data_IF_964213858095
#
_entry.id   IF_964213858095
#
_cell.length_a   1.000
_cell.length_b   1.000
_cell.length_c   1.000
_cell.angle_alpha   90.00
_cell.angle_beta   90.00
_cell.angle_gamma   90.00
#
_symmetry.space_group_name_H-M   'P 1'
#
loop_
_entity.id
_entity.type
_entity.pdbx_description
1 polymer ?
#
# COMPACT_ATOMS: atom_id res chain seq x y z
N UNK A 1 -53.56 -19.12 12.73
CA UNK A 1 -53.84 -19.19 11.22
C UNK A 1 -52.40 -17.51 11.32
N UNK A 2 -51.12 -18.34 10.81
CA UNK A 2 -49.85 -17.32 10.99
C UNK A 2 -49.40 -17.12 9.66
N UNK A 3 -49.25 -16.01 9.02
CA UNK A 3 -48.56 -15.56 8.12
C UNK A 3 -46.72 -15.11 8.45
N UNK A 4 -46.47 -16.21 7.94
CA UNK A 4 -45.07 -15.44 7.91
C UNK A 4 -44.70 -14.83 6.70
N UNK A 5 -43.93 -13.44 7.24
CA UNK A 5 -43.48 -12.71 5.94
C UNK A 5 -42.26 -12.83 5.77
N UNK A 6 -42.11 -13.28 4.28
CA UNK A 6 -40.18 -13.56 4.52
C UNK A 6 -39.93 -12.20 3.58
N UNK A 7 -38.95 -12.16 4.24
CA UNK A 7 -38.47 -10.15 3.79
C UNK A 7 -37.29 -10.44 3.19
N UNK A 8 -36.83 -10.75 2.07
CA UNK A 8 -35.92 -10.94 1.28
C UNK A 8 -34.92 -9.79 1.19
N UNK A 9 -34.33 -9.67 2.36
CA UNK A 9 -33.19 -8.57 2.15
C UNK A 9 -32.54 -8.61 0.29
N UNK A 10 -32.71 -8.15 -0.25
CA UNK A 10 -32.14 -7.15 -1.40
C UNK A 10 -30.95 -6.34 -0.99
N UNK A 11 -29.73 -6.76 -1.14
CA UNK A 11 -28.75 -6.32 -0.92
C UNK A 11 -27.91 -5.87 -2.03
N UNK A 12 -28.26 -4.83 -2.74
CA UNK A 12 -27.90 -4.21 -4.02
C UNK A 12 -26.41 -4.02 -4.09
N UNK A 13 -26.04 -5.16 -4.33
CA UNK A 13 -24.27 -5.37 -4.78
C UNK A 13 -24.15 -4.53 -5.85
N UNK A 14 -23.11 -3.65 -6.11
CA UNK A 14 -22.80 -3.41 -7.83
C UNK A 14 -22.58 -4.32 -8.35
N UNK A 15 -23.04 -4.34 -9.67
CA UNK A 15 -22.54 -5.16 -11.00
C UNK A 15 -22.20 -4.92 -12.11
N UNK A 16 -21.07 -5.01 -12.33
CA UNK A 16 -20.33 -4.90 -13.18
C UNK A 16 -20.85 -5.64 -14.04
N UNK A 17 -21.84 -5.60 -14.92
CA UNK A 17 -22.12 -6.57 -15.61
C UNK A 17 -21.53 -6.87 -17.38
N UNK A 18 -20.41 -7.53 -17.64
CA UNK A 18 -20.36 -7.89 -19.05
C UNK A 18 -21.88 -8.23 -19.58
N UNK A 19 -22.60 -7.44 -20.44
CA UNK A 19 -23.75 -7.50 -21.72
C UNK A 19 -23.04 -8.67 -22.88
N UNK A 20 -23.53 -10.31 -22.25
CA UNK A 20 -23.22 -11.11 -23.36
C UNK A 20 -24.50 -11.09 -24.02
N UNK A 21 -24.90 -10.89 -24.99
CA UNK A 21 -26.10 -10.99 -25.59
C UNK A 21 -26.47 -12.76 -25.30
N UNK A 22 -27.95 -12.79 -24.83
CA UNK A 22 -28.05 -14.26 -24.43
C UNK A 22 -27.54 -15.39 -23.37
N UNK A 23 -26.95 -14.37 -22.64
CA UNK A 23 -26.35 -14.88 -21.45
C UNK A 23 -26.98 -14.76 -20.33
N UNK A 24 -26.92 -15.68 -19.23
CA UNK A 24 -27.35 -15.52 -17.78
C UNK A 24 -26.03 -14.42 -16.92
N UNK A 25 -26.49 -13.21 -16.46
CA UNK A 25 -25.67 -12.19 -16.01
C UNK A 25 -24.91 -13.29 -14.23
N UNK A 26 -23.76 -13.38 -14.30
CA UNK A 26 -22.80 -13.59 -12.91
C UNK A 26 -22.85 -13.10 -12.57
N UNK A 27 -23.14 -12.41 -10.97
CA UNK A 27 -23.01 -11.68 -10.18
C UNK A 27 -21.46 -12.48 -9.39
N UNK A 28 -20.13 -11.69 -9.42
CA UNK A 28 -19.05 -12.34 -8.69
C UNK A 28 -19.02 -11.36 -7.85
N UNK A 29 -19.38 -11.73 -6.11
CA UNK A 29 -18.76 -11.10 -5.17
C UNK A 29 -17.71 -11.07 -4.69
N UNK A 30 -16.55 -10.27 -4.12
CA UNK A 30 -15.54 -10.69 -3.53
C UNK A 30 -14.84 -11.64 -3.02
N UNK A 31 -15.77 -12.37 -1.90
CA UNK A 31 -15.99 -13.50 -1.28
C UNK A 31 -16.11 -15.10 -2.02
N UNK A 32 -16.56 -14.89 -3.23
CA UNK A 32 -16.44 -16.18 -3.71
C UNK A 32 -15.48 -16.88 -4.19
N UNK A 33 -15.42 -17.92 -4.15
CA UNK A 33 -13.99 -19.11 -4.68
C UNK A 33 -14.61 -18.80 -6.13
N UNK A 34 -13.13 -19.29 -6.86
CA UNK A 34 -13.13 -18.93 -8.75
C UNK A 34 -14.34 -19.54 -9.09
N UNK A 35 -14.53 -18.59 -9.93
CA UNK A 35 -16.28 -19.00 -10.48
C UNK A 35 -15.82 -19.75 -11.71
N UNK A 36 -16.07 -21.57 -11.45
CA UNK A 36 -15.72 -22.41 -12.68
C UNK A 36 -17.04 -21.98 -13.61
N UNK A 37 -16.50 -21.59 -15.20
CA UNK A 37 -17.30 -21.35 -16.35
C UNK A 37 -17.19 -22.56 -17.12
N UNK A 38 -18.22 -23.06 -18.03
CA UNK A 38 -17.66 -23.93 -19.36
C UNK A 38 -17.93 -23.18 -20.18
N UNK A 39 -17.11 -22.72 -21.25
CA UNK A 39 -16.93 -22.67 -22.66
C UNK A 39 -17.07 -23.24 -24.05
N UNK A 40 -18.05 -23.07 -24.48
CA UNK A 40 -18.14 -23.63 -25.59
C UNK A 40 -17.13 -23.50 -26.96
N UNK A 41 -16.71 -24.78 -27.13
CA UNK A 41 -15.53 -24.97 -28.06
C UNK A 41 -15.50 -24.19 -29.39
N UNK A 42 -17.09 -24.20 -29.92
CA UNK A 42 -17.56 -23.90 -31.20
C UNK A 42 -17.47 -22.09 -31.07
N UNK A 43 -18.59 -21.98 -30.55
CA UNK A 43 -19.32 -20.57 -30.42
C UNK A 43 -19.09 -19.84 -29.51
N UNK A 44 -17.87 -20.04 -28.79
CA UNK A 44 -17.28 -19.55 -27.47
C UNK A 44 -18.66 -18.76 -26.74
N UNK A 45 -18.99 -19.08 -26.72
CA UNK A 45 -20.79 -18.46 -25.41
C UNK A 45 -19.84 -19.38 -24.05
N UNK A 46 -20.19 -18.43 -22.98
CA UNK A 46 -19.90 -18.66 -21.36
C UNK A 46 -21.14 -19.38 -20.93
N UNK A 47 -21.05 -20.36 -20.23
CA UNK A 47 -22.56 -20.78 -19.56
C UNK A 47 -21.57 -21.16 -17.79
N UNK A 48 -23.05 -21.11 -17.18
CA UNK A 48 -22.22 -21.33 -15.59
C UNK A 48 -22.17 -22.94 -15.42
N UNK A 49 -20.85 -22.97 -14.63
CA UNK A 49 -20.88 -24.57 -14.20
C UNK A 49 -21.15 -24.47 -12.76
N UNK A 50 -22.28 -25.58 -12.14
CA UNK A 50 -22.57 -25.90 -11.28
C UNK A 50 -22.05 -26.74 -10.39
N UNK A 51 -21.33 -27.85 -11.10
CA UNK A 51 -20.70 -28.97 -10.40
C UNK A 51 -19.09 -28.76 -10.22
N UNK A 52 -18.78 -27.67 -11.14
CA UNK A 52 -17.29 -27.62 -11.88
C UNK A 52 -16.93 -28.60 -12.62
N UNK A 53 -17.97 -29.07 -13.35
CA UNK A 53 -17.62 -30.40 -14.74
C UNK A 53 -18.08 -29.48 -15.64
N UNK A 54 -17.81 -29.87 -16.99
CA UNK A 54 -18.45 -29.35 -18.22
C UNK A 54 -19.02 -30.51 -18.92
N UNK A 55 -19.98 -30.12 -20.04
CA UNK A 55 -19.95 -31.37 -21.20
C UNK A 55 -18.95 -31.16 -22.21
N UNK A 56 -18.79 -32.62 -22.94
CA UNK A 56 -17.49 -32.65 -23.88
C UNK A 56 -17.50 -31.71 -24.74
N UNK A 57 -18.34 -30.43 -25.27
CA UNK A 57 -18.27 -29.77 -26.35
C UNK A 57 -18.16 -28.44 -25.79
N UNK A 58 -17.62 -28.24 -24.34
CA UNK A 58 -17.14 -27.00 -23.53
C UNK A 58 -15.93 -27.51 -22.82
N UNK A 59 -15.40 -26.23 -23.02
CA UNK A 59 -13.90 -26.70 -21.87
C UNK A 59 -14.54 -25.35 -20.67
N UNK A 60 -13.60 -26.43 -19.23
CA UNK A 60 -13.61 -25.79 -18.13
C UNK A 60 -13.02 -24.05 -18.08
N UNK A 61 -13.02 -23.64 -17.64
CA UNK A 61 -12.25 -22.08 -17.71
C UNK A 61 -12.16 -21.52 -15.87
N UNK A 62 -11.68 -21.33 -15.06
CA UNK A 62 -11.29 -20.82 -14.18
C UNK A 62 -11.70 -19.15 -14.22
N UNK A 63 -12.79 -18.18 -13.77
CA UNK A 63 -12.48 -17.16 -14.00
C UNK A 63 -11.98 -16.50 -12.73
N UNK A 64 -10.59 -16.38 -12.57
CA UNK A 64 -10.07 -15.58 -11.48
C UNK A 64 -10.21 -14.47 -11.36
N UNK A 65 -10.96 -13.56 -10.50
CA UNK A 65 -10.87 -11.83 -10.58
C UNK A 65 -9.60 -12.14 -9.88
N UNK A 66 -8.61 -11.43 -10.44
CA UNK A 66 -7.34 -11.05 -9.43
C UNK A 66 -7.86 -10.05 -8.68
N UNK A 67 -8.83 -9.84 -7.69
CA UNK A 67 -9.25 -8.62 -6.70
C UNK A 67 -7.66 -8.67 -5.80
N UNK A 68 -7.02 -7.90 -5.82
CA UNK A 68 -6.12 -6.99 -5.06
C UNK A 68 -6.62 -7.37 -3.60
N UNK A 69 -5.87 -8.63 -2.99
CA UNK A 69 -6.43 -8.97 -1.35
C UNK A 69 -5.52 -7.88 -0.38
N UNK A 70 -6.53 -7.09 -0.48
CA UNK A 70 -5.68 -6.17 0.68
C UNK A 70 -6.18 -6.48 2.09
N UNK A 71 -6.79 -7.37 2.50
CA UNK A 71 -6.82 -7.85 3.85
C UNK A 71 -5.46 -9.00 4.23
N UNK A 72 -5.51 -9.52 3.65
CA UNK A 72 -4.08 -10.19 3.57
C UNK A 72 -2.92 -9.57 3.54
N UNK A 73 -2.78 -8.99 2.25
CA UNK A 73 -1.77 -7.79 2.58
C UNK A 73 -1.43 -7.25 3.57
N UNK A 74 -2.73 -6.70 3.99
CA UNK A 74 -2.38 -5.50 5.13
C UNK A 74 -2.20 -6.23 6.46
N UNK A 75 -2.83 -7.46 6.09
CA UNK A 75 -2.14 -8.08 7.95
C UNK A 75 -0.59 -8.92 7.88
N UNK A 76 0.30 -8.91 6.37
CA UNK A 76 1.18 -8.97 6.47
C UNK A 76 1.94 -8.60 6.97
N UNK A 77 2.31 -7.17 6.46
CA UNK A 77 2.54 -5.79 6.47
C UNK A 77 2.78 -5.29 7.42
N UNK A 78 1.50 -4.80 7.71
CA UNK A 78 1.51 -4.00 9.19
C UNK A 78 2.23 -4.23 10.35
N UNK A 79 2.73 -5.30 10.66
CA UNK A 79 4.14 -5.57 11.86
C UNK A 79 5.14 -5.29 11.35
N UNK A 80 5.45 -4.53 10.13
CA UNK A 80 6.78 -4.06 9.99
C UNK A 80 6.54 -2.49 9.50
N UNK A 81 5.23 -2.09 9.85
CA UNK A 81 5.17 -0.35 9.93
C UNK A 81 5.12 -0.23 11.09
N UNK A 82 5.95 0.92 10.98
CA UNK A 82 5.72 2.12 12.40
C UNK A 82 5.98 3.68 12.36
N UNK A 83 5.61 4.02 13.46
CA UNK A 83 4.71 5.65 13.42
C UNK A 83 5.81 6.03 14.12
N UNK A 84 6.81 7.04 13.29
CA UNK A 84 7.56 7.73 13.79
C UNK A 84 7.19 9.39 14.47
N UNK A 85 7.64 10.07 15.73
CA UNK A 85 7.33 10.83 16.23
C UNK A 85 8.64 11.52 16.70
N UNK A 86 8.92 12.87 16.38
CA UNK A 86 9.98 13.90 16.55
C UNK A 86 9.65 14.60 17.38
N UNK A 87 10.65 15.05 18.36
CA UNK A 87 10.52 16.20 19.21
C UNK A 87 11.58 16.91 19.21
N UNK A 88 11.35 18.35 18.90
CA UNK A 88 13.06 19.25 18.77
C UNK A 88 12.59 20.56 19.32
N UNK A 89 13.70 21.63 20.00
CA UNK A 89 13.19 22.65 20.17
C UNK A 89 12.95 23.63 19.16
N UNK A 90 12.90 23.23 18.33
CA UNK A 90 12.42 23.88 16.58
C UNK A 90 11.06 23.57 16.51
N UNK A 91 10.20 22.76 17.15
CA UNK A 91 9.11 21.95 16.41
C UNK A 91 9.12 20.46 16.18
N UNK A 92 8.02 20.15 16.50
CA UNK A 92 7.74 18.42 16.21
C UNK A 92 7.53 17.72 14.76
N UNK A 93 7.40 16.45 14.74
CA UNK A 93 6.83 15.95 13.22
C UNK A 93 6.63 14.90 13.72
N UNK A 94 5.36 14.22 12.68
CA UNK A 94 5.38 13.25 12.76
C UNK A 94 5.04 12.25 11.19
N UNK A 95 5.52 11.09 11.24
CA UNK A 95 5.26 10.05 9.93
C UNK A 95 5.37 8.94 10.48
N UNK A 96 5.51 8.06 9.08
CA UNK A 96 5.87 6.39 9.47
C UNK A 96 7.50 5.71 9.17
N UNK A 97 7.21 4.57 9.07
CA UNK A 97 8.67 4.03 9.04
C UNK A 97 8.63 2.80 8.52
N UNK A 98 8.93 1.99 7.90
CA UNK A 98 8.93 0.54 7.55
C UNK A 98 10.52 -0.38 8.46
N UNK A 99 10.38 -1.13 8.78
CA UNK A 99 11.13 -1.80 9.42
C UNK A 99 11.77 -2.90 7.97
N UNK A 100 13.08 -2.35 7.46
CA UNK A 100 13.53 -2.78 6.33
C UNK A 100 14.42 -3.98 7.33
N UNK A 101 14.84 -4.38 7.68
CA UNK A 101 16.11 -5.38 8.62
C UNK A 101 15.81 -5.30 10.01
N UNK A 102 16.11 -6.27 10.82
CA UNK A 102 15.98 -6.31 11.95
C UNK A 102 17.15 -7.89 12.67
N UNK A 103 17.85 -7.80 13.24
CA UNK A 103 18.83 -8.73 13.95
C UNK A 103 18.53 -9.13 15.39
N UNK A 104 18.84 -9.92 16.24
CA UNK A 104 18.43 -10.30 17.49
C UNK A 104 18.39 -9.37 17.94
N UNK A 105 19.22 -8.02 18.08
CA UNK A 105 19.29 -6.91 19.28
C UNK A 105 18.81 -5.45 18.55
N UNK A 106 18.96 -5.62 17.54
CA UNK A 106 18.91 -4.44 17.01
C UNK A 106 17.68 -4.47 15.40
N UNK A 107 17.13 -3.28 15.53
CA UNK A 107 16.06 -3.10 13.84
C UNK A 107 16.09 -1.98 13.39
N UNK A 108 16.48 -2.18 11.90
CA UNK A 108 16.92 -0.89 10.95
C UNK A 108 15.57 -0.46 10.31
N UNK A 109 15.16 0.98 10.25
CA UNK A 109 14.07 1.40 10.00
C UNK A 109 14.28 2.41 8.66
N UNK A 110 13.67 2.48 7.42
CA UNK A 110 14.07 3.42 6.61
C UNK A 110 12.41 4.30 6.92
N UNK A 111 12.54 5.48 6.84
CA UNK A 111 11.56 6.40 6.12
C UNK A 111 12.20 8.09 5.38
N UNK A 112 11.79 8.48 5.13
CA UNK A 112 11.80 10.01 4.85
C UNK A 112 12.55 10.92 5.69
N UNK A 113 13.39 11.65 4.87
CA UNK A 113 14.58 12.88 5.75
C UNK A 113 14.22 13.48 6.27
N UNK A 114 12.70 14.38 5.68
CA UNK A 114 12.33 15.20 6.19
C UNK A 114 11.39 14.90 7.04
N UNK A 115 10.67 14.13 7.31
CA UNK A 115 10.01 13.32 8.43
C UNK A 115 11.16 13.31 9.81
N UNK A 116 12.34 13.18 9.47
CA UNK A 116 13.79 12.84 10.98
C UNK A 116 14.53 14.77 11.50
N UNK A 117 14.20 15.40 9.72
CA UNK A 117 14.93 16.14 9.88
C UNK A 117 15.05 17.78 10.96
N UNK A 118 14.11 17.92 11.75
CA UNK A 118 13.84 18.48 12.80
C UNK A 118 15.18 17.78 13.67
N UNK A 119 14.90 16.34 13.91
CA UNK A 119 15.68 16.17 15.16
C UNK A 119 17.54 15.70 14.66
N UNK A 120 17.90 16.52 13.56
CA UNK A 120 19.18 16.30 13.17
C UNK A 120 20.03 17.44 14.13
N UNK A 121 19.61 18.44 14.25
CA UNK A 121 20.23 18.83 14.80
C UNK A 121 19.89 19.18 16.36
N UNK A 122 19.52 18.19 17.31
CA UNK A 122 19.52 18.04 18.34
C UNK A 122 18.07 17.79 18.68
N UNK A 123 17.48 16.63 18.95
CA UNK A 123 15.90 16.30 19.56
C UNK A 123 16.07 14.79 19.77
N UNK A 124 14.51 14.49 19.71
CA UNK A 124 14.51 13.12 20.08
C UNK A 124 13.55 12.20 19.36
N UNK A 125 14.33 11.41 18.65
CA UNK A 125 13.04 10.40 17.85
C UNK A 125 12.38 9.37 18.12
N UNK A 126 11.09 9.57 18.59
CA UNK A 126 10.39 8.36 19.07
C UNK A 126 9.51 7.43 17.88
N UNK A 127 9.73 5.93 18.07
CA UNK A 127 9.29 5.06 16.97
C UNK A 127 8.03 4.18 18.28
N UNK A 128 6.78 4.47 17.60
CA UNK A 128 6.10 3.40 18.08
C UNK A 128 6.08 1.88 16.67
N UNK A 129 5.74 1.13 17.49
CA UNK A 129 5.84 0.09 16.93
C UNK A 129 4.21 -0.47 16.97
N UNK A 130 3.83 -1.52 15.96
CA UNK A 130 2.29 -1.95 15.70
C UNK A 130 2.31 -2.56 16.90
N UNK A 131 2.68 -2.81 17.67
CA UNK A 131 1.97 -3.69 19.16
C UNK A 131 1.94 -2.49 20.34
N UNK A 132 1.95 -1.47 19.86
CA UNK A 132 2.22 -0.07 20.93
C UNK A 132 3.11 0.13 21.64
N UNK A 133 4.29 -0.86 21.43
CA UNK A 133 5.73 -0.57 22.19
C UNK A 133 6.07 0.85 21.62
N UNK A 134 7.12 1.41 22.71
CA UNK A 134 7.86 2.55 21.95
C UNK A 134 9.07 2.57 22.21
N UNK A 135 10.19 2.64 21.27
CA UNK A 135 11.61 2.63 21.77
C UNK A 135 12.03 4.29 20.51
N UNK A 136 13.14 4.73 21.26
CA UNK A 136 13.66 5.38 21.27
C UNK A 136 15.07 5.37 19.84
N UNK A 137 14.78 6.09 18.69
CA UNK A 137 16.09 5.85 17.63
C UNK A 137 16.68 6.22 17.82
N UNK A 138 17.65 6.07 17.04
CA UNK A 138 19.24 6.77 16.41
C UNK A 138 19.20 6.60 14.79
N UNK A 139 19.55 7.94 14.60
CA UNK A 139 19.77 8.33 13.48
C UNK A 139 20.90 7.44 12.70
N UNK A 140 20.96 6.81 11.28
CA UNK A 140 22.13 6.26 10.87
C UNK A 140 22.51 6.77 10.07
N UNK A 141 21.92 7.20 8.92
CA UNK A 141 22.48 8.30 8.05
C UNK A 141 21.13 8.67 7.29
N UNK A 142 21.33 9.77 6.52
CA UNK A 142 20.31 10.28 5.89
C UNK A 142 20.68 10.79 4.44
N UNK A 143 19.84 10.71 2.95
CA UNK A 143 20.52 11.30 2.16
C UNK A 143 18.88 12.42 2.05
N UNK A 144 19.23 13.68 2.01
CA UNK A 144 18.81 14.84 2.12
C UNK A 144 18.17 15.26 0.41
N UNK A 145 19.47 14.54 -0.50
CA UNK A 145 18.64 14.89 -2.19
C UNK A 145 17.65 13.82 -2.40
N UNK A 146 17.86 12.80 -2.28
CA UNK A 146 16.54 11.46 -2.51
C UNK A 146 15.46 11.27 -1.36
N UNK A 147 15.26 12.30 0.23
CA UNK A 147 14.36 12.84 0.94
C UNK A 147 14.78 11.23 1.93
N UNK A 148 15.69 10.28 2.01
CA UNK A 148 15.70 8.81 2.64
C UNK A 148 16.75 9.19 4.10
N UNK A 149 16.20 8.47 5.16
CA UNK A 149 17.03 8.23 6.24
C UNK A 149 16.70 6.98 6.77
N UNK A 150 17.47 6.42 7.56
CA UNK A 150 17.04 5.00 8.07
C UNK A 150 17.81 5.39 9.64
N UNK A 151 16.85 5.07 10.14
CA UNK A 151 16.57 4.96 11.73
C UNK A 151 17.49 3.30 12.50
N UNK A 152 17.88 3.27 13.62
CA UNK A 152 18.03 2.26 14.03
C UNK A 152 17.30 2.05 15.50
N UNK A 153 16.57 0.89 16.28
CA UNK A 153 16.31 1.25 17.37
C UNK A 153 16.98 0.00 18.08
N UNK A 154 17.05 0.02 19.48
CA UNK A 154 17.64 -1.25 20.50
C UNK A 154 16.42 -2.34 20.55
N UNK A 155 15.95 -2.92 19.52
CA UNK A 155 14.74 -4.05 19.31
C UNK A 155 14.97 -4.54 18.67
N UNK A 156 15.66 -6.04 18.76
CA UNK A 156 15.69 -7.31 17.77
C UNK A 156 14.28 -7.94 17.23
N UNK A 157 14.69 -9.39 16.56
CA UNK A 157 13.53 -10.08 16.27
C UNK A 157 11.73 -9.26 15.81
N UNK A 158 12.20 -7.61 15.50
CA UNK A 158 10.94 -7.59 14.78
C UNK A 158 10.84 -8.20 13.10
N UNK A 159 9.92 -8.00 12.93
CA UNK A 159 9.17 -8.80 11.82
C UNK A 159 9.56 -7.72 10.56
N UNK A 160 10.39 -7.77 9.65
CA UNK A 160 11.00 -7.34 8.79
C UNK A 160 10.39 -7.04 7.40
N UNK A 161 10.31 -6.29 6.46
CA UNK A 161 9.25 -6.32 5.39
C UNK A 161 10.43 -7.16 4.05
N UNK A 162 9.36 -7.77 3.69
CA UNK A 162 9.89 -8.26 2.08
C UNK A 162 10.37 -7.23 1.01
N UNK A 163 11.65 -7.26 0.35
CA UNK A 163 11.97 -6.43 -0.84
C UNK A 163 11.55 -6.44 -1.42
N UNK A 164 11.32 -6.08 -2.44
CA UNK A 164 10.36 -5.68 -3.36
C UNK A 164 11.68 -5.03 -4.69
N UNK A 165 11.23 -5.14 -6.05
CA UNK A 165 12.00 -4.27 -6.68
C UNK A 165 11.58 -3.35 -7.79
N UNK A 166 11.79 -2.02 -7.51
CA UNK A 166 10.84 -1.28 -8.15
C UNK A 166 10.66 -0.77 -9.59
N UNK A 167 11.81 -1.99 -10.35
CA UNK A 167 12.43 -1.45 -11.68
C UNK A 167 11.60 -2.34 -12.61
N UNK A 168 10.78 -3.57 -11.94
CA UNK A 168 9.86 -4.71 -12.53
C UNK A 168 8.37 -3.73 -12.01
N UNK A 169 8.09 -2.67 -11.39
CA UNK A 169 6.44 -2.01 -11.43
C UNK A 169 6.02 -1.89 -13.56
N UNK A 170 4.78 -1.92 -13.37
CA UNK A 170 4.73 -1.22 -14.51
C UNK A 170 3.23 -0.90 -14.22
N UNK A 171 2.69 0.06 -15.25
CA UNK A 171 2.07 1.37 -15.15
C UNK A 171 0.23 0.39 -15.08
N UNK A 172 -0.29 0.46 -14.00
CA UNK A 172 -1.84 -0.22 -13.77
C UNK A 172 -1.17 -1.25 -13.27
N UNK A 173 -0.44 -1.74 -12.39
CA UNK A 173 0.18 -2.61 -11.83
C UNK A 173 -0.77 -2.42 -10.08
N UNK A 174 -1.64 -3.10 -9.53
CA UNK A 174 -2.26 -2.91 -8.14
C UNK A 174 -0.66 -2.57 -6.68
N UNK A 175 -1.41 -1.48 -6.30
CA UNK A 175 -0.15 -1.47 -5.00
C UNK A 175 -1.20 -0.93 -3.78
N UNK A 176 -0.45 -1.55 -2.73
CA UNK A 176 -1.35 -0.99 -1.13
C UNK A 176 -0.06 0.23 -0.62
N UNK A 177 -0.50 1.33 -0.07
CA UNK A 177 0.32 2.56 0.61
C UNK A 177 -0.19 2.11 2.30
N UNK A 178 0.54 2.17 2.94
CA UNK A 178 0.99 1.78 4.62
C UNK A 178 1.21 3.10 4.78
N UNK A 179 0.38 3.36 5.72
CA UNK A 179 1.19 4.71 7.19
C UNK A 179 0.56 4.22 8.28
N UNK A 180 0.96 5.42 9.43
CA UNK A 180 1.25 4.98 10.86
C UNK A 180 0.69 6.55 11.09
N UNK A 181 -0.08 7.66 10.61
CA UNK A 181 -0.23 9.03 11.24
C UNK A 181 -0.91 8.99 12.17
N UNK A 182 0.19 10.00 13.00
CA UNK A 182 -0.59 10.50 14.42
C UNK A 182 -0.58 9.02 15.56
N UNK A 183 0.25 8.05 15.57
CA UNK A 183 0.01 7.42 16.34
C UNK A 183 -1.31 6.36 16.19
N UNK A 184 -2.54 6.46 14.76
CA UNK A 184 -3.26 6.10 15.17
C UNK A 184 -2.42 4.66 13.63
N UNK A 185 -2.37 3.52 14.84
CA UNK A 185 -2.11 2.44 13.92
C UNK A 185 -2.95 1.87 12.73
N UNK A 186 -2.43 1.97 12.06
CA UNK A 186 -2.81 1.06 10.67
C UNK A 186 -3.37 1.98 9.52
N UNK A 187 -3.20 3.35 8.97
CA UNK A 187 -3.67 3.66 7.71
C UNK A 187 -3.32 2.90 6.42
N UNK A 188 -4.39 2.45 5.73
CA UNK A 188 -3.70 1.36 4.50
C UNK A 188 -4.94 1.94 3.82
N UNK A 189 -4.00 1.99 2.80
CA UNK A 189 -5.00 2.68 1.02
C UNK A 189 -4.42 2.11 0.09
N UNK A 190 -5.46 1.55 -1.04
CA UNK A 190 -4.81 0.87 -2.12
C UNK A 190 -5.36 1.35 -3.88
N UNK A 191 -4.47 1.85 -4.39
CA UNK A 191 -4.29 1.90 -6.05
C UNK A 191 -3.76 1.18 -6.87
N UNK A 192 -3.21 2.11 -7.88
CA UNK A 192 -2.48 1.18 -9.18
C UNK A 192 -1.08 2.11 -9.20
N UNK A 193 -0.13 1.63 -10.09
CA UNK A 193 0.90 2.40 -10.67
C UNK A 193 0.01 3.04 -11.55
N UNK A 194 0.16 4.41 -11.58
CA UNK A 194 -0.49 5.22 -12.56
C UNK A 194 0.68 6.24 -13.45
N UNK A 195 2.07 6.13 -12.93
CA UNK A 195 2.90 6.26 -13.82
C UNK A 195 4.37 6.45 -12.74
N UNK A 196 5.47 6.14 -13.83
CA UNK A 196 7.25 6.03 -13.40
C UNK A 196 7.53 6.52 -13.69
N UNK A 197 8.96 6.79 -12.96
CA UNK A 197 9.89 8.00 -13.39
C UNK A 197 9.45 9.59 -13.44
N UNK A 198 8.68 9.84 -12.68
CA UNK A 198 7.68 11.07 -12.52
C UNK A 198 8.91 11.71 -11.46
N UNK A 199 9.76 13.18 -12.47
CA UNK A 199 10.86 14.30 -11.89
C UNK A 199 9.56 14.86 -11.46
N UNK A 200 9.90 14.38 -9.76
CA UNK A 200 9.35 15.45 -8.52
C UNK A 200 10.25 16.02 -7.45
N UNK A 201 9.60 16.94 -7.11
CA UNK A 201 10.65 17.70 -5.85
C UNK A 201 9.93 17.74 -4.73
N UNK A 202 10.75 16.99 -3.89
CA UNK A 202 9.81 17.33 -2.32
C UNK A 202 10.69 18.61 -1.67
N UNK A 203 10.34 18.70 -0.42
CA UNK A 203 10.96 20.00 0.28
C UNK A 203 10.30 21.36 0.59
N UNK A 204 11.39 22.00 1.06
CA UNK A 204 11.36 23.52 1.20
C UNK A 204 11.96 24.39 0.06
N UNK A 205 11.50 25.39 0.08
CA UNK A 205 12.98 26.22 -1.00
C UNK A 205 14.37 26.24 -0.37
N UNK A 206 15.36 25.65 -0.98
CA UNK A 206 16.99 25.66 -0.52
C UNK A 206 16.94 24.11 -0.05
N UNK A 207 16.15 23.04 0.27
CA UNK A 207 16.18 21.90 0.67
C UNK A 207 15.36 21.39 -0.40
N UNK A 208 15.56 21.04 -1.21
CA UNK A 208 14.76 20.18 -2.34
C UNK A 208 15.23 18.99 -2.93
N UNK A 209 14.49 17.74 -2.79
CA UNK A 209 15.01 16.67 -3.41
C UNK A 209 14.48 16.01 -4.12
N UNK A 210 15.36 15.51 -5.50
CA UNK A 210 14.87 15.29 -6.77
C UNK A 210 14.79 13.90 -6.84
N UNK A 211 13.21 13.40 -7.25
CA UNK A 211 12.74 12.07 -7.13
C UNK A 211 12.85 11.49 -8.35
N UNK A 212 12.92 10.26 -8.86
CA UNK A 212 12.02 9.98 -9.81
C UNK A 212 10.75 9.05 -9.33
N UNK A 213 9.94 9.78 -9.25
CA UNK A 213 8.78 8.98 -8.39
C UNK A 213 8.26 7.90 -8.67
N UNK A 214 7.60 6.99 -8.38
CA UNK A 214 6.28 6.01 -8.52
C UNK A 214 5.28 7.25 -8.41
N UNK A 215 4.11 7.33 -9.36
CA UNK A 215 2.94 7.97 -9.27
C UNK A 215 1.63 6.66 -8.82
N UNK A 216 0.93 6.89 -7.73
CA UNK A 216 -0.19 6.15 -7.77
C UNK A 216 -1.38 7.14 -7.32
N UNK A 217 -2.77 6.47 -7.66
CA UNK A 217 -3.68 6.90 -7.60
C UNK A 217 -3.91 6.26 -5.57
N UNK A 218 -3.26 5.49 -4.90
CA UNK A 218 -3.33 5.45 -3.75
C UNK A 218 -3.63 6.52 -2.52
N UNK A 219 -4.21 6.77 -1.65
CA UNK A 219 -4.74 7.78 -0.96
C UNK A 219 -3.10 8.27 -0.62
N UNK A 220 -2.45 8.98 -0.74
CA UNK A 220 -0.57 9.35 0.18
C UNK A 220 -1.16 10.63 0.80
N UNK A 221 -1.01 10.83 2.42
CA UNK A 221 -1.60 12.14 2.87
C UNK A 221 -0.29 12.16 4.14
N UNK A 222 -0.78 13.65 4.78
CA UNK A 222 0.71 13.85 5.68
C UNK A 222 0.47 12.62 7.01
N UNK A 223 1.29 12.30 7.38
CA UNK A 223 1.69 10.88 8.70
C UNK A 223 2.12 9.57 7.49
N UNK A 224 1.85 9.37 6.25
CA UNK A 224 1.76 8.53 5.79
C UNK A 224 3.27 8.41 5.02
N UNK A 225 4.14 9.78 5.27
CA UNK A 225 5.83 9.97 4.45
C UNK A 225 6.56 8.80 5.20
N UNK A 226 7.43 8.31 4.51
CA UNK A 226 8.10 7.25 5.10
C UNK A 226 7.89 6.01 5.50
N UNK A 227 6.12 5.50 5.11
CA UNK A 227 5.93 4.33 5.34
C UNK A 227 5.86 3.56 3.91
N UNK A 228 5.51 2.36 3.48
CA UNK A 228 6.03 1.86 2.80
C UNK A 228 4.90 1.68 1.77
N UNK A 229 5.05 1.50 0.19
CA UNK A 229 4.04 1.54 -0.98
C UNK A 229 4.72 0.06 -1.19
N UNK A 230 3.59 -0.98 -1.18
CA UNK A 230 4.20 -2.57 -1.78
C UNK A 230 2.98 -2.96 -3.00
N UNK A 231 4.08 -4.06 -3.68
CA UNK A 231 3.33 -4.81 -4.44
C UNK A 231 2.10 -5.59 -3.75
N UNK A 232 1.31 -5.99 -4.82
CA UNK A 232 0.37 -7.62 -4.82
C UNK A 232 0.72 -8.80 -4.11
N UNK A 233 2.04 -8.59 -3.63
CA UNK A 233 2.62 -9.49 -2.79
C UNK A 233 3.14 -9.45 -1.61
N UNK A 234 2.91 -7.82 -1.17
CA UNK A 234 3.16 -7.29 0.17
C UNK A 234 5.04 -7.11 0.09
N UNK A 235 5.42 -6.43 -0.74
CA UNK A 235 6.81 -6.80 -1.49
C UNK A 235 6.73 -5.05 -0.89
N UNK A 236 8.12 -4.18 -0.88
CA UNK A 236 8.13 -3.12 -0.40
C UNK A 236 8.75 -3.05 -2.00
N UNK A 237 8.46 -1.72 -2.64
CA UNK A 237 8.48 -1.48 -3.75
C UNK A 237 8.55 0.36 -3.42
N UNK A 238 8.32 1.09 -3.25
CA UNK A 238 8.24 2.73 -2.80
C UNK A 238 8.22 2.45 -1.16
N UNK A 239 8.70 4.11 -0.92
CA UNK A 239 8.22 4.35 0.29
C UNK A 239 7.86 5.93 0.23
N UNK A 240 6.76 5.78 0.63
CA UNK A 240 5.73 7.27 0.47
C UNK A 240 6.28 8.70 0.47
N UNK A 241 5.92 9.63 -0.03
CA UNK A 241 6.49 10.93 0.65
C UNK A 241 5.63 11.76 0.26
N UNK A 242 4.62 12.12 1.27
CA UNK A 242 3.04 13.31 0.78
C UNK A 242 3.46 14.43 1.13
N UNK A 243 5.19 15.19 0.98
CA UNK A 243 5.14 16.52 0.60
C UNK A 243 5.70 16.41 -0.91
N UNK A 244 5.63 15.57 -2.18
CA UNK A 244 5.28 15.35 -3.43
C UNK A 244 4.31 16.34 -3.67
N UNK A 245 4.11 17.58 -3.44
CA UNK A 245 2.72 17.89 -4.34
C UNK A 245 2.61 18.66 -5.23
N UNK A 246 1.86 18.83 -6.44
CA UNK A 246 2.30 19.79 -7.33
C UNK A 246 1.68 20.74 -7.12
N UNK A 247 2.24 22.19 -6.85
CA UNK A 247 2.04 23.66 -6.45
C UNK A 247 1.28 23.68 -5.14
N UNK A 248 1.69 23.16 -4.18
CA UNK A 248 1.72 23.91 -3.08
C UNK A 248 0.58 24.36 -2.12
N UNK A 249 -0.30 23.55 -2.34
CA UNK A 249 -1.99 24.32 -2.01
C UNK A 249 -3.11 23.30 -1.52
N UNK A 250 -2.38 21.80 -1.57
CA UNK A 250 -3.62 20.84 -1.29
C UNK A 250 -3.39 19.92 0.02
N UNK A 251 -3.92 20.44 0.87
CA UNK A 251 -4.03 19.57 2.33
C UNK A 251 -5.15 18.03 2.23
N UNK A 252 -4.11 17.06 1.31
CA UNK A 252 -4.95 15.83 1.00
C UNK A 252 -4.56 15.17 -0.22
N UNK A 253 -4.67 13.96 -0.65
CA UNK A 253 -4.73 13.21 -1.19
C UNK A 253 -6.26 13.87 -2.47
N UNK A 254 -5.63 14.30 -3.59
CA UNK A 254 -6.27 14.37 -5.19
C UNK A 254 -6.64 13.44 -6.03
N UNK A 255 -6.04 11.77 -5.64
CA UNK A 255 -5.49 10.82 -5.97
C UNK A 255 -4.33 11.24 -7.31
N UNK A 256 -3.22 12.02 -6.95
CA UNK A 256 -1.82 11.98 -6.73
C UNK A 256 -0.95 11.72 -5.86
N UNK A 257 -0.42 10.65 -5.78
CA UNK A 257 0.35 10.20 -4.55
C UNK A 257 1.14 9.81 -4.83
N UNK A 258 2.70 10.03 -4.70
CA UNK A 258 4.19 9.87 -5.12
C UNK A 258 4.84 9.30 -3.39
N UNK A 259 5.90 8.37 -4.70
CA UNK A 259 6.66 7.16 -3.25
C UNK A 259 7.95 7.32 -4.19
N UNK A 260 8.78 7.36 -3.41
CA UNK A 260 10.84 7.00 -3.62
C UNK A 260 10.91 5.21 -3.99
N UNK A 261 11.17 5.13 -5.20
CA UNK A 261 11.71 3.54 -5.45
C UNK A 261 12.65 3.08 -5.04
N UNK A 262 11.85 1.81 -4.17
CA UNK A 262 12.98 1.03 -3.39
C UNK A 262 14.62 1.03 -4.00
N UNK A 263 14.60 0.93 -4.87
CA UNK A 263 16.13 0.59 -5.34
C UNK A 263 16.93 2.10 -5.48
N UNK A 264 16.02 3.35 -5.49
CA UNK A 264 16.73 4.59 -5.17
C UNK A 264 17.17 4.53 -3.84
N UNK A 265 16.39 4.04 -2.93
CA UNK A 265 16.46 4.25 -1.34
C UNK A 265 17.20 2.87 -1.15
N UNK A 266 17.66 2.55 -1.59
CA UNK A 266 18.88 0.78 -1.15
C UNK A 266 20.18 2.01 -1.12
#
# INVERSE_FOLDING_TARGET
MNSVSTFTKVMAGFVMGAVIAGGVAVAVTPDTPPTKVCVDNRTKQIFASTDGSCVKTRTLMEIVGSSLDVETIASAVSPSVVSIAVNSFGGGGTGSGVIYRSTGSNSFIITNNHVISSASQGGTIRVELNNGDFETAQIVGRDVAYDIAVLRINRGNLKAIKVGNSNRLVIGEPVVAFGSPLGLSGTVTSGIVSALNRPVTAGSTGAESYIDAIQTDAAINPGNSGGPLVDATGALVGINSAIATLNGGATGSIGLGFSIPINQAK
#
